data_IF_548723205023
#
_entry.id   IF_548723205023
#
_cell.length_a   1.000
_cell.length_b   1.000
_cell.length_c   1.000
_cell.angle_alpha   90.00
_cell.angle_beta   90.00
_cell.angle_gamma   90.00
#
_symmetry.space_group_name_H-M   'P 1'
#
loop_
_entity.id
_entity.type
_entity.pdbx_description
1 polymer ?
#
# COMPACT_ATOMS: atom_id res chain seq x y z
N UNK A 1 -27.90 9.07 7.74
CA UNK A 1 -26.53 9.26 8.93
C UNK A 1 -25.50 7.86 8.75
N UNK A 2 -26.06 7.33 9.15
CA UNK A 2 -25.50 6.02 9.14
C UNK A 2 -24.67 5.29 7.69
N UNK A 3 -24.66 5.53 6.61
CA UNK A 3 -23.33 5.42 5.44
C UNK A 3 -22.30 6.39 5.16
N UNK A 4 -22.74 7.65 5.56
CA UNK A 4 -22.14 8.72 5.62
C UNK A 4 -20.63 8.16 6.72
N UNK A 5 -21.26 7.81 7.78
CA UNK A 5 -19.60 7.79 9.07
C UNK A 5 -19.31 6.61 8.88
N UNK A 6 -20.05 5.41 8.28
CA UNK A 6 -19.14 4.20 7.67
C UNK A 6 -18.14 4.42 6.69
N UNK A 7 -18.64 5.02 5.61
CA UNK A 7 -17.65 5.82 4.46
C UNK A 7 -16.81 6.22 5.80
N UNK A 8 -16.76 7.41 5.61
CA UNK A 8 -16.06 8.15 6.41
C UNK A 8 -14.46 7.07 7.13
N UNK A 9 -15.20 6.37 8.26
CA UNK A 9 -14.58 5.36 8.69
C UNK A 9 -13.40 4.61 8.13
N UNK A 10 -14.54 3.77 7.28
CA UNK A 10 -13.58 3.17 5.93
C UNK A 10 -12.40 3.66 5.32
N UNK A 11 -12.72 5.10 4.65
CA UNK A 11 -11.80 5.79 4.11
C UNK A 11 -10.49 5.99 4.94
N UNK A 12 -10.81 6.34 6.17
CA UNK A 12 -10.22 6.77 7.25
C UNK A 12 -8.82 5.68 7.74
N UNK A 13 -9.37 4.30 7.95
CA UNK A 13 -8.62 2.78 7.73
C UNK A 13 -8.00 2.39 6.93
N UNK A 14 -8.78 2.67 5.73
CA UNK A 14 -7.62 2.59 4.41
C UNK A 14 -6.62 3.33 4.28
N UNK A 15 -6.77 4.50 5.05
CA UNK A 15 -5.74 5.82 4.57
C UNK A 15 -4.48 5.02 5.40
N UNK A 16 -4.85 4.19 6.69
CA UNK A 16 -3.78 3.65 7.91
C UNK A 16 -3.20 2.54 7.29
N UNK A 17 -4.40 1.96 6.72
CA UNK A 17 -3.73 0.66 5.92
C UNK A 17 -2.48 0.56 4.88
N UNK A 18 -3.15 2.08 4.03
CA UNK A 18 -2.04 2.51 2.96
C UNK A 18 -1.03 2.54 3.05
N UNK A 19 -1.05 3.88 4.31
CA UNK A 19 0.72 4.10 4.96
C UNK A 19 1.12 3.02 5.47
N UNK A 20 0.79 2.11 6.32
CA UNK A 20 1.39 0.75 6.78
C UNK A 20 1.81 -0.05 5.92
N UNK A 21 1.41 -0.26 4.70
CA UNK A 21 1.57 -1.46 3.17
C UNK A 21 2.93 -0.87 2.74
N UNK A 22 2.57 0.47 2.71
CA UNK A 22 3.84 1.50 1.76
C UNK A 22 5.14 1.21 2.54
N UNK A 23 4.94 1.58 3.54
CA UNK A 23 6.14 1.58 5.26
C UNK A 23 7.10 0.25 4.84
N UNK A 24 5.92 -0.74 5.38
CA UNK A 24 6.36 -1.89 5.05
C UNK A 24 7.09 -2.65 3.63
N UNK A 25 6.47 -1.85 2.50
CA UNK A 25 6.90 -2.29 1.22
C UNK A 25 8.25 -1.49 0.68
N UNK A 26 8.41 -0.68 1.06
CA UNK A 26 9.56 0.28 1.56
C UNK A 26 10.60 -0.33 1.97
N UNK A 27 10.42 -0.69 3.20
CA UNK A 27 11.51 -1.63 4.17
C UNK A 27 11.87 -2.76 3.83
N UNK A 28 11.02 -3.85 3.17
CA UNK A 28 11.19 -5.11 2.16
C UNK A 28 11.90 -4.76 0.88
N UNK A 29 11.94 -3.08 -0.12
CA UNK A 29 12.46 -3.21 -0.94
C UNK A 29 13.51 -2.59 -0.50
N UNK A 30 14.39 -2.02 0.69
CA UNK A 30 15.66 -1.76 0.84
C UNK A 30 16.39 -2.88 1.41
N UNK A 31 15.77 -3.62 2.18
CA UNK A 31 16.41 -5.25 2.70
C UNK A 31 16.56 -5.72 1.41
N UNK A 32 15.70 -6.12 0.16
CA UNK A 32 16.35 -6.76 -0.75
C UNK A 32 17.23 -6.04 -1.61
N UNK A 33 17.30 -4.59 -1.95
CA UNK A 33 18.26 -4.27 -2.39
C UNK A 33 19.37 -4.28 -1.72
N UNK A 34 20.10 -4.46 -0.28
CA UNK A 34 20.95 -5.08 0.65
C UNK A 34 21.17 -6.30 0.57
N UNK A 35 20.62 -7.28 0.40
CA UNK A 35 20.94 -8.33 0.64
C UNK A 35 21.27 -8.84 -0.98
N UNK A 36 20.88 -8.23 -2.10
CA UNK A 36 21.15 -8.81 -2.91
C UNK A 36 22.43 -8.30 -4.14
N UNK A 37 22.46 -6.83 -3.79
CA UNK A 37 23.14 -6.22 -4.29
C UNK A 37 22.57 -5.18 -5.27
N UNK A 38 21.44 -6.02 -5.92
CA UNK A 38 20.66 -5.04 -7.18
C UNK A 38 20.20 -3.56 -6.72
N UNK A 39 20.00 -3.09 -7.75
CA UNK A 39 19.41 -1.68 -8.15
C UNK A 39 17.95 -2.12 -7.65
N UNK A 40 16.85 -1.35 -7.11
CA UNK A 40 15.88 -1.45 -6.80
C UNK A 40 15.09 -0.17 -7.38
N UNK A 41 13.90 -0.27 -8.24
CA UNK A 41 13.59 0.64 -8.93
C UNK A 41 11.59 0.63 -8.68
N UNK A 42 11.16 1.16 -7.73
CA UNK A 42 9.88 1.52 -7.90
C UNK A 42 9.26 2.65 -8.39
N UNK A 43 8.42 2.81 -9.70
CA UNK A 43 8.58 4.20 -10.15
C UNK A 43 7.61 4.85 -9.48
N UNK A 44 7.89 6.28 -9.47
CA UNK A 44 7.79 7.46 -8.81
C UNK A 44 7.59 7.00 -7.31
N UNK A 45 8.02 5.87 -6.80
CA UNK A 45 8.23 6.11 -5.15
C UNK A 45 9.17 5.72 -4.47
N UNK A 46 10.15 4.78 -4.92
CA UNK A 46 11.35 5.10 -4.33
C UNK A 46 12.29 4.42 -5.34
N UNK A 47 13.78 4.70 -5.78
CA UNK A 47 14.65 4.36 -5.87
C UNK A 47 16.05 3.65 -4.81
N UNK A 48 16.27 2.71 -5.06
CA UNK A 48 17.94 2.18 -4.14
C UNK A 48 18.63 1.34 -4.96
N UNK A 49 19.80 2.46 -4.57
CA UNK A 49 21.07 1.30 -5.28
C UNK A 49 22.26 1.43 -4.17
N UNK A 50 23.19 0.51 -4.96
CA UNK A 50 24.84 0.92 -4.38
C UNK A 50 25.48 1.88 -4.93
N UNK A 51 26.34 2.88 -4.24
CA UNK A 51 26.83 3.32 -4.44
C UNK A 51 28.72 2.80 -3.88
N UNK A 52 29.71 2.99 -4.32
CA UNK A 52 31.40 2.93 -3.16
C UNK A 52 31.23 4.50 -2.97
N UNK A 53 31.47 4.10 -1.46
CA UNK A 53 32.05 5.75 -0.99
C UNK A 53 33.34 5.48 0.16
N UNK A 54 34.26 5.77 0.16
CA UNK A 54 35.55 5.33 0.42
C UNK A 54 35.70 4.04 0.71
N UNK A 55 35.87 3.41 -0.20
CA UNK A 55 35.60 1.99 -0.97
C UNK A 55 34.95 0.69 0.05
N UNK A 56 34.02 1.56 0.76
CA UNK A 56 33.22 0.93 1.28
C UNK A 56 31.87 0.57 0.68
N UNK A 57 30.79 -0.21 0.50
CA UNK A 57 29.09 -0.35 -0.39
C UNK A 57 28.53 0.73 0.65
N UNK A 58 28.18 1.76 -0.38
CA UNK A 58 27.33 2.46 0.50
C UNK A 58 25.62 2.18 -0.03
N UNK A 59 24.81 1.84 0.35
CA UNK A 59 23.23 1.91 -0.04
C UNK A 59 22.45 3.38 -0.27
N UNK A 60 22.29 3.56 -1.24
CA UNK A 60 21.43 5.27 -1.26
C UNK A 60 20.28 4.48 -1.64
N UNK A 61 19.06 5.41 -1.27
CA UNK A 61 17.77 5.62 -1.66
C UNK A 61 17.31 6.89 -1.42
N UNK A 62 16.90 6.92 -2.56
CA UNK A 62 16.07 8.29 -2.86
C UNK A 62 14.39 8.10 -3.22
N UNK A 63 13.53 8.98 -1.62
CA UNK A 63 11.74 8.75 -2.33
C UNK A 63 11.66 9.47 -2.47
N UNK A 64 10.68 9.49 -3.26
CA UNK A 64 9.51 10.34 -3.78
C UNK A 64 8.66 10.80 -3.04
N UNK A 65 8.63 11.80 -2.51
CA UNK A 65 6.79 11.94 -1.10
C UNK A 65 6.07 12.31 -2.00
N UNK A 66 6.02 12.48 -3.23
CA UNK A 66 4.77 12.99 -4.18
C UNK A 66 4.23 12.18 -4.21
N UNK A 67 5.03 10.72 -5.39
CA UNK A 67 3.94 9.40 -5.39
C UNK A 67 4.01 8.45 -4.42
N UNK A 68 4.71 9.03 -2.72
CA UNK A 68 4.41 8.13 -1.59
C UNK A 68 3.05 8.57 -1.37
N UNK A 69 2.76 9.75 -1.66
CA UNK A 69 1.18 10.27 -1.22
C UNK A 69 0.10 9.78 -2.55
N UNK A 70 0.69 9.78 -3.76
CA UNK A 70 -0.23 8.89 -4.77
C UNK A 70 -0.44 7.40 -4.24
N UNK A 71 0.27 6.81 -3.67
CA UNK A 71 0.21 5.04 -3.77
C UNK A 71 -0.30 5.10 -2.29
N UNK A 72 -0.19 5.88 -1.59
CA UNK A 72 -1.27 5.76 0.04
C UNK A 72 -2.44 5.59 -0.35
N UNK A 73 -2.67 6.94 -1.10
CA UNK A 73 -4.45 7.50 -1.77
C UNK A 73 -4.62 5.95 -2.35
N UNK A 74 -3.67 5.55 -3.56
CA UNK A 74 -4.26 4.43 -4.15
C UNK A 74 -4.61 2.96 -3.59
N UNK A 75 -4.17 2.74 -2.42
CA UNK A 75 -4.34 2.05 -1.27
C UNK A 75 -5.19 1.77 -0.91
N UNK A 76 -5.64 3.03 -0.05
CA UNK A 76 -6.68 3.47 0.48
C UNK A 76 -8.03 3.21 -0.43
N UNK A 77 -8.03 3.53 -1.43
CA UNK A 77 -9.19 3.59 -2.35
C UNK A 77 -9.06 1.88 -2.80
N UNK A 78 -8.18 1.53 -3.09
CA UNK A 78 -8.20 -0.41 -3.19
C UNK A 78 -9.17 -0.58 -2.07
N UNK A 79 -8.39 -0.37 -0.86
CA UNK A 79 -9.26 -1.01 0.67
C UNK A 79 -10.82 -0.30 0.65
N UNK A 80 -11.01 0.57 0.24
CA UNK A 80 -12.48 1.21 0.53
C UNK A 80 -13.23 0.25 -1.24
N UNK A 81 -12.39 -0.08 -2.32
CA UNK A 81 -13.71 -0.74 -3.03
C UNK A 81 -13.95 -2.00 -2.56
N UNK A 82 -12.44 -2.78 -1.98
CA UNK A 82 -13.07 -4.51 -1.68
C UNK A 82 -13.70 -4.74 -0.54
N UNK A 83 -13.36 -3.66 0.40
CA UNK A 83 -14.53 -3.98 1.69
C UNK A 83 -16.02 -3.30 1.30
N UNK A 84 -15.80 -2.86 -0.24
CA UNK A 84 -17.72 -2.10 -0.50
C UNK A 84 -17.97 -3.91 -1.57
N UNK A 85 -17.21 -4.30 -2.14
CA UNK A 85 -17.62 -5.69 -2.84
C UNK A 85 -17.82 -7.02 -2.10
N UNK A 86 -16.75 -6.67 -0.92
CA UNK A 86 -17.54 -7.81 0.32
C UNK A 86 -18.74 -8.08 0.96
N UNK A 87 -18.82 -6.59 1.26
CA UNK A 87 -20.22 -6.21 1.70
C UNK A 87 -21.39 -6.23 0.47
N UNK A 88 -21.65 -5.98 -0.26
CA UNK A 88 -22.19 -6.75 -1.54
C UNK A 88 -22.38 -8.26 -1.74
N UNK A 89 -21.51 -8.93 -1.36
CA UNK A 89 -21.48 -10.52 -2.04
C UNK A 89 -21.83 -11.28 -0.85
N UNK A 90 -22.08 -10.75 0.74
CA UNK A 90 -22.67 -11.39 1.80
C UNK A 90 -23.93 -11.29 1.97
N UNK A 91 -24.44 -10.16 1.36
CA UNK A 91 -25.63 -9.71 1.25
C UNK A 91 -26.59 -10.57 0.17
N UNK A 92 -25.92 -11.01 -1.30
CA UNK A 92 -26.53 -12.06 -1.88
C UNK A 92 -26.44 -13.29 -1.99
N UNK A 93 -25.70 -13.74 -0.88
CA UNK A 93 -25.42 -15.43 -0.40
C UNK A 93 -26.23 -15.62 0.69
N UNK A 94 -26.66 -14.45 1.34
CA UNK A 94 -27.55 -14.17 2.52
C UNK A 94 -29.17 -15.02 2.10
N UNK A 95 -29.28 -14.09 0.63
CA UNK A 95 -30.69 -14.01 -0.20
C UNK A 95 -30.63 -15.35 -0.95
N UNK A 96 -29.89 -15.90 -1.33
CA UNK A 96 -30.14 -17.18 -2.36
C UNK A 96 -30.14 -18.80 -1.23
N UNK A 97 -29.88 -18.10 0.06
CA UNK A 97 -30.02 -19.81 1.23
C UNK A 97 -31.54 -19.61 1.93
N UNK A 98 -32.34 -18.65 1.47
CA UNK A 98 -33.40 -18.07 2.37
C UNK A 98 -34.37 -18.55 1.20
N UNK A 99 -33.97 -18.90 -0.25
CA UNK A 99 -34.61 -19.35 -1.44
C UNK A 99 -34.72 -20.72 -1.23
N UNK A 100 -34.34 -21.37 -0.77
CA UNK A 100 -34.10 -22.62 -0.48
C UNK A 100 -34.54 -23.37 0.91
#
# INVERSE_FOLDING_TARGET
MHIVVKFVARSITGFFVGISVLLVGIVALIAYAFVTGAEVYLPGVIKAWFTRENDMPALNFEPNGIGMVIAIISLALLYVCSTFQQSRRTTNSGASRMRN
#
